data_IF_088917506764
#
_entry.id   IF_088917506764
#
_cell.length_a   1.000
_cell.length_b   1.000
_cell.length_c   1.000
_cell.angle_alpha   90.00
_cell.angle_beta   90.00
_cell.angle_gamma   90.00
#
_symmetry.space_group_name_H-M   'P 1'
#
loop_
_entity.id
_entity.type
_entity.pdbx_description
1 polymer ?
#
# COMPACT_ATOMS: atom_id res chain seq x y z
N UNK A 1 30.37 11.92 -132.98
CA UNK A 1 29.51 13.06 -132.82
C UNK A 1 28.54 12.62 -131.85
N UNK A 2 28.75 13.57 -131.05
CA UNK A 2 29.09 15.18 -130.47
C UNK A 2 28.95 14.77 -128.78
N UNK A 3 29.77 15.49 -128.17
CA UNK A 3 30.08 16.05 -126.91
C UNK A 3 29.15 15.85 -125.93
N UNK A 4 28.93 15.88 -124.63
CA UNK A 4 29.97 16.29 -123.91
C UNK A 4 29.88 15.70 -122.42
N UNK A 5 31.00 15.97 -121.52
CA UNK A 5 31.08 16.50 -119.81
C UNK A 5 30.06 16.20 -118.82
N UNK A 6 30.79 16.14 -117.80
CA UNK A 6 30.75 16.64 -116.62
C UNK A 6 29.85 16.59 -115.32
N UNK A 7 29.65 15.98 -114.22
CA UNK A 7 29.77 16.36 -112.89
C UNK A 7 29.82 17.43 -112.06
N UNK A 8 29.19 17.38 -111.15
CA UNK A 8 29.02 17.67 -109.33
C UNK A 8 28.02 18.09 -109.41
N UNK A 9 26.69 18.12 -108.62
CA UNK A 9 27.37 18.35 -106.67
C UNK A 9 25.91 17.91 -106.30
N UNK A 10 25.77 17.90 -104.85
CA UNK A 10 25.08 17.42 -103.80
C UNK A 10 23.90 18.31 -104.25
N UNK A 11 22.02 17.95 -104.14
CA UNK A 11 21.10 18.32 -103.78
C UNK A 11 21.25 19.46 -102.81
N UNK A 12 20.86 20.20 -102.75
CA UNK A 12 21.53 21.26 -101.83
C UNK A 12 20.41 21.45 -100.32
N UNK A 13 21.22 21.00 -99.48
CA UNK A 13 20.37 21.32 -98.24
C UNK A 13 20.21 22.43 -97.81
N UNK A 14 19.21 23.03 -98.63
CA UNK A 14 19.25 24.88 -98.54
C UNK A 14 18.28 24.85 -97.07
N UNK A 15 18.99 25.61 -95.70
CA UNK A 15 18.51 25.57 -94.79
C UNK A 15 17.51 26.61 -94.41
N UNK A 16 16.08 26.62 -94.49
CA UNK A 16 15.09 26.92 -93.91
C UNK A 16 15.26 28.02 -92.87
N UNK A 17 15.77 29.55 -92.62
CA UNK A 17 16.46 30.12 -91.56
C UNK A 17 14.86 30.68 -90.69
N UNK A 18 13.61 30.13 -91.57
CA UNK A 18 12.33 30.40 -90.38
C UNK A 18 12.10 29.49 -89.63
N UNK A 19 12.98 28.22 -89.70
CA UNK A 19 12.32 26.81 -89.11
C UNK A 19 13.32 27.62 -87.57
N UNK A 20 14.59 27.49 -87.91
CA UNK A 20 15.24 28.18 -86.97
C UNK A 20 14.96 29.74 -85.91
N UNK A 21 14.70 30.26 -86.66
CA UNK A 21 14.31 31.81 -86.07
C UNK A 21 12.94 31.85 -85.49
N UNK A 22 11.67 31.13 -86.02
CA UNK A 22 10.25 31.85 -85.89
C UNK A 22 9.92 29.67 -84.66
N UNK A 23 10.54 29.24 -84.99
CA UNK A 23 9.96 27.91 -83.68
C UNK A 23 10.96 27.73 -82.58
N UNK A 24 12.36 27.98 -82.87
CA UNK A 24 13.18 27.90 -81.43
C UNK A 24 12.75 28.87 -80.75
N UNK A 25 12.77 30.21 -81.47
CA UNK A 25 12.73 31.55 -80.37
C UNK A 25 10.98 31.45 -79.43
N UNK A 26 9.94 30.59 -80.20
CA UNK A 26 8.57 30.43 -79.80
C UNK A 26 8.89 29.32 -78.58
N UNK A 27 9.76 28.29 -78.76
CA UNK A 27 10.06 26.85 -77.85
C UNK A 27 10.73 27.71 -76.79
N UNK A 28 11.41 29.05 -76.76
CA UNK A 28 12.54 28.75 -75.65
C UNK A 28 11.88 30.15 -74.95
N UNK A 29 10.98 31.15 -75.45
CA UNK A 29 9.88 31.78 -74.35
C UNK A 29 9.25 30.80 -73.67
N UNK A 30 8.15 29.90 -74.53
CA UNK A 30 7.82 29.00 -73.81
C UNK A 30 8.34 27.89 -72.37
N UNK A 31 9.72 27.67 -72.65
CA UNK A 31 10.64 27.14 -71.76
C UNK A 31 10.97 28.24 -70.77
N UNK A 32 11.51 28.90 -71.02
CA UNK A 32 11.61 30.35 -69.94
C UNK A 32 10.60 30.40 -69.00
N UNK A 33 9.08 30.69 -69.93
CA UNK A 33 7.93 30.97 -69.11
C UNK A 33 8.19 29.43 -67.71
N UNK A 34 7.83 28.21 -68.35
CA UNK A 34 7.90 27.07 -67.84
C UNK A 34 8.96 26.87 -66.67
N UNK A 35 10.33 27.15 -67.23
CA UNK A 35 11.08 26.86 -65.92
C UNK A 35 11.06 28.03 -64.38
N UNK A 36 10.17 29.16 -65.08
CA UNK A 36 10.34 29.86 -64.11
C UNK A 36 8.67 29.65 -63.17
N UNK A 37 7.95 29.83 -64.00
CA UNK A 37 7.00 28.89 -63.02
C UNK A 37 6.51 27.91 -62.25
N UNK A 38 7.33 26.53 -63.29
CA UNK A 38 6.97 25.42 -62.34
C UNK A 38 8.16 24.85 -61.42
N UNK A 39 9.07 25.90 -61.96
CA UNK A 39 10.58 25.21 -61.73
C UNK A 39 10.27 26.29 -60.24
N UNK A 40 9.85 27.24 -59.75
CA UNK A 40 9.60 27.90 -58.51
C UNK A 40 8.15 26.93 -57.86
N UNK A 41 7.31 26.29 -58.20
CA UNK A 41 6.64 25.56 -57.45
C UNK A 41 6.92 24.06 -57.41
N UNK A 42 7.99 23.59 -58.02
CA UNK A 42 9.18 22.05 -57.88
C UNK A 42 9.96 22.51 -56.77
N UNK A 43 10.48 23.79 -56.70
CA UNK A 43 11.25 23.75 -55.83
C UNK A 43 10.67 23.80 -54.25
N UNK A 44 9.65 24.61 -54.23
CA UNK A 44 8.49 24.96 -53.14
C UNK A 44 8.47 23.89 -52.39
N UNK A 45 7.72 22.84 -53.37
CA UNK A 45 7.22 21.48 -52.60
C UNK A 45 8.30 20.59 -52.44
N UNK A 46 9.97 20.75 -53.02
CA UNK A 46 10.87 19.91 -52.73
C UNK A 46 11.34 20.58 -51.42
N UNK A 47 11.28 21.90 -51.35
CA UNK A 47 12.21 22.20 -50.10
C UNK A 47 11.53 21.74 -48.65
N UNK A 48 9.88 22.05 -49.23
CA UNK A 48 9.01 21.91 -47.89
C UNK A 48 8.87 19.55 -47.90
N UNK A 49 9.29 19.01 -48.70
CA UNK A 49 9.01 18.01 -48.38
C UNK A 49 10.88 17.60 -47.56
N UNK A 50 12.04 17.82 -48.06
CA UNK A 50 13.26 18.13 -47.58
C UNK A 50 12.99 19.09 -45.71
N UNK A 51 12.31 19.51 -45.51
CA UNK A 51 11.83 20.15 -44.35
C UNK A 51 11.25 19.25 -43.52
N UNK A 52 10.04 18.91 -44.02
CA UNK A 52 9.17 17.41 -43.67
C UNK A 52 10.10 16.15 -42.75
N UNK A 53 10.55 16.16 -44.05
CA UNK A 53 11.58 14.56 -43.83
C UNK A 53 12.63 15.05 -42.18
N UNK A 54 13.06 16.11 -42.54
CA UNK A 54 14.17 16.43 -41.09
C UNK A 54 13.37 16.86 -40.18
N UNK A 55 12.30 17.06 -40.03
CA UNK A 55 11.74 17.37 -38.69
C UNK A 55 11.37 16.63 -37.75
N UNK A 56 10.90 15.20 -39.15
CA UNK A 56 10.75 13.83 -38.70
C UNK A 56 11.47 12.88 -38.05
N UNK A 57 12.64 13.55 -38.64
CA UNK A 57 13.84 12.71 -38.15
C UNK A 57 14.37 13.17 -36.82
N UNK A 58 14.33 14.59 -36.70
CA UNK A 58 14.54 15.35 -35.46
C UNK A 58 13.58 15.10 -34.28
N UNK A 59 11.92 15.08 -34.39
CA UNK A 59 11.13 14.25 -33.60
C UNK A 59 11.25 12.84 -33.06
N UNK A 60 11.46 12.04 -34.18
CA UNK A 60 12.13 10.48 -34.01
C UNK A 60 13.33 10.60 -32.74
N UNK A 61 14.32 11.42 -33.64
CA UNK A 61 15.80 11.45 -32.10
C UNK A 61 15.29 11.76 -31.14
N UNK A 62 14.33 12.70 -30.69
CA UNK A 62 14.00 13.65 -29.64
C UNK A 62 12.88 12.07 -28.64
N UNK A 63 12.15 11.85 -29.23
CA UNK A 63 11.09 10.67 -28.71
C UNK A 63 12.35 9.30 -28.33
N UNK A 64 12.91 8.86 -29.40
CA UNK A 64 13.94 8.20 -28.81
C UNK A 64 14.52 8.09 -27.52
N UNK A 65 15.41 9.42 -27.41
CA UNK A 65 15.99 10.21 -26.32
C UNK A 65 14.94 10.20 -25.23
N UNK A 66 13.94 10.71 -25.26
CA UNK A 66 13.45 10.87 -24.17
C UNK A 66 12.59 9.62 -23.90
N UNK A 67 12.29 8.49 -24.52
CA UNK A 67 12.09 6.95 -24.25
C UNK A 67 12.99 6.59 -23.44
N UNK A 68 14.15 6.74 -23.57
CA UNK A 68 15.13 6.55 -22.95
C UNK A 68 15.94 6.73 -22.19
N UNK A 69 15.54 7.73 -21.71
CA UNK A 69 15.85 8.49 -20.35
C UNK A 69 14.31 8.13 -19.22
N UNK A 70 13.38 7.92 -19.90
CA UNK A 70 12.14 7.15 -18.93
C UNK A 70 12.49 6.35 -18.59
N UNK A 71 13.21 5.72 -19.47
CA UNK A 71 13.36 4.07 -19.17
C UNK A 71 14.36 3.93 -18.24
N UNK A 72 15.38 4.45 -18.07
CA UNK A 72 17.20 4.79 -17.03
C UNK A 72 16.24 5.72 -15.78
N UNK A 73 15.42 6.19 -15.95
CA UNK A 73 14.17 6.90 -14.63
C UNK A 73 13.92 5.25 -14.01
N UNK A 74 13.22 5.05 -15.01
CA UNK A 74 12.09 3.58 -14.47
C UNK A 74 13.00 2.17 -13.47
N UNK A 75 14.40 1.82 -14.63
CA UNK A 75 14.79 1.27 -13.98
C UNK A 75 15.52 1.71 -12.41
N UNK A 76 16.23 3.22 -12.60
CA UNK A 76 16.49 3.67 -11.35
C UNK A 76 15.32 3.02 -10.16
N UNK A 77 14.24 3.46 -10.27
CA UNK A 77 13.01 3.30 -9.46
C UNK A 77 12.71 1.88 -9.05
N UNK A 78 12.97 0.85 -9.62
CA UNK A 78 12.55 -0.32 -9.62
C UNK A 78 13.87 -0.92 -8.51
N UNK A 79 14.81 -0.50 -9.02
CA UNK A 79 15.92 -1.20 -8.29
C UNK A 79 16.19 -0.59 -6.47
N UNK A 80 15.50 0.98 -6.27
CA UNK A 80 14.78 1.66 -5.03
C UNK A 80 14.01 0.84 -4.45
N UNK A 81 13.10 0.33 -5.17
CA UNK A 81 12.03 -0.48 -4.88
C UNK A 81 12.20 -1.60 -4.56
N UNK A 82 13.38 -2.16 -5.41
CA UNK A 82 13.86 -4.27 -4.59
C UNK A 82 14.29 -3.87 -3.60
N UNK A 83 15.58 -2.66 -3.51
CA UNK A 83 16.10 -2.67 -2.22
C UNK A 83 15.38 -2.08 -0.93
N UNK A 84 14.21 -1.45 -0.88
CA UNK A 84 13.42 -0.93 -0.54
C UNK A 84 12.67 -1.96 0.60
N UNK A 85 11.96 -3.23 -0.79
CA UNK A 85 11.30 -4.43 -0.55
C UNK A 85 12.04 -5.76 0.35
N UNK A 86 13.03 -5.31 0.23
CA UNK A 86 14.19 -6.06 1.24
C UNK A 86 14.75 -5.46 2.55
N UNK A 87 14.69 -4.20 2.68
CA UNK A 87 14.87 -3.57 4.01
C UNK A 87 13.37 -4.42 4.52
N UNK A 88 12.62 -4.23 3.60
CA UNK A 88 10.92 -4.39 4.59
C UNK A 88 10.65 -5.82 5.05
N UNK A 89 11.46 -6.34 4.35
CA UNK A 89 11.34 -8.13 4.45
C UNK A 89 12.21 -8.08 5.76
N UNK A 90 13.44 -7.91 5.68
CA UNK A 90 14.49 -8.30 7.07
C UNK A 90 13.93 -7.28 8.06
N UNK A 91 13.64 -6.17 8.19
CA UNK A 91 12.86 -5.34 9.21
C UNK A 91 11.40 -6.12 9.83
N UNK A 92 10.58 -7.22 8.86
CA UNK A 92 9.57 -7.52 9.24
C UNK A 92 10.00 -8.91 10.06
N UNK A 93 11.07 -9.64 9.61
CA UNK A 93 11.55 -11.48 10.60
C UNK A 93 12.20 -10.45 11.89
N UNK A 94 13.17 -9.94 11.82
CA UNK A 94 12.90 -9.19 12.66
C UNK A 94 11.85 -8.44 14.04
N UNK A 95 11.47 -7.84 13.42
CA UNK A 95 10.09 -7.59 14.40
C UNK A 95 9.25 -8.53 14.77
N UNK A 96 8.58 -9.88 14.13
CA UNK A 96 8.19 -10.77 14.16
C UNK A 96 8.92 -11.16 15.15
N UNK A 97 10.04 -11.54 15.18
CA UNK A 97 10.87 -12.27 16.30
C UNK A 97 10.61 -12.06 17.83
N UNK A 98 11.12 -10.59 17.72
CA UNK A 98 10.78 -9.91 18.89
C UNK A 98 9.66 -9.99 19.33
N UNK A 99 8.38 -9.79 18.26
CA UNK A 99 6.75 -9.73 19.02
C UNK A 99 7.00 -10.98 19.64
N UNK A 100 7.29 -12.36 18.94
CA UNK A 100 7.42 -13.44 19.56
C UNK A 100 7.92 -13.38 20.92
N UNK A 101 9.12 -13.18 21.03
CA UNK A 101 9.17 -12.78 22.74
C UNK A 101 8.96 -12.37 23.16
N UNK A 102 8.72 -11.31 22.89
CA UNK A 102 7.74 -10.31 23.54
C UNK A 102 6.48 -11.02 24.46
N UNK A 103 5.69 -11.48 23.67
CA UNK A 103 4.18 -12.20 23.79
C UNK A 103 4.56 -13.06 23.99
N UNK A 104 5.44 -13.97 24.56
CA UNK A 104 5.87 -15.38 25.08
C UNK A 104 5.99 -14.68 26.91
N UNK A 105 7.03 -13.93 26.59
CA UNK A 105 7.24 -13.14 27.95
C UNK A 105 6.15 -12.70 28.40
N UNK A 106 5.12 -12.18 28.15
CA UNK A 106 3.98 -11.28 28.61
C UNK A 106 3.17 -12.04 29.20
N UNK A 107 2.57 -13.54 28.15
CA UNK A 107 1.67 -14.56 29.08
C UNK A 107 2.44 -15.42 29.70
N UNK A 108 4.11 -15.70 30.08
CA UNK A 108 4.49 -16.24 31.08
C UNK A 108 3.98 -15.13 32.58
N UNK A 109 4.10 -14.19 32.35
CA UNK A 109 4.28 -13.10 33.55
C UNK A 109 2.29 -13.40 33.77
N UNK A 110 1.63 -13.34 32.82
CA UNK A 110 -0.17 -13.57 32.58
C UNK A 110 -0.26 -14.92 33.66
N UNK A 111 0.34 -16.29 33.35
CA UNK A 111 0.15 -17.36 33.74
C UNK A 111 0.62 -17.41 35.19
N UNK A 112 1.84 -17.06 35.36
CA UNK A 112 1.98 -16.53 37.02
C UNK A 112 1.05 -15.66 37.79
N UNK A 113 0.60 -14.32 37.33
CA UNK A 113 -0.53 -13.89 37.88
C UNK A 113 -1.54 -14.30 38.22
N UNK A 114 -2.23 -14.99 37.47
CA UNK A 114 -3.30 -16.00 37.49
C UNK A 114 -2.94 -16.97 38.38
N UNK A 115 -1.91 -17.70 38.22
CA UNK A 115 -1.59 -18.83 39.40
C UNK A 115 -1.78 -18.16 40.97
N UNK A 116 -1.04 -16.88 41.40
CA UNK A 116 -1.27 -16.34 42.17
C UNK A 116 -2.66 -16.25 43.18
N UNK A 117 -3.47 -15.55 41.95
CA UNK A 117 -5.10 -14.70 41.97
C UNK A 117 -5.64 -16.30 42.10
N UNK A 118 -5.34 -17.28 41.96
CA UNK A 118 -6.33 -18.40 41.70
C UNK A 118 -6.04 -18.78 43.56
N UNK A 119 -4.66 -18.87 43.86
CA UNK A 119 -4.32 -19.21 45.05
C UNK A 119 -5.11 -18.38 46.18
N UNK A 120 -4.77 -17.14 46.06
CA UNK A 120 -5.71 -16.21 47.00
C UNK A 120 -6.68 -16.28 46.76
N UNK A 121 -7.56 -16.70 45.48
CA UNK A 121 -9.30 -16.84 45.77
C UNK A 121 -9.80 -18.52 46.50
N UNK A 122 -9.02 -19.19 46.43
CA UNK A 122 -9.25 -20.23 46.57
C UNK A 122 -8.94 -20.00 48.37
N UNK A 123 -7.94 -19.60 48.80
CA UNK A 123 -7.89 -19.28 50.45
C UNK A 123 -8.78 -19.04 50.81
N UNK A 124 -9.51 -17.63 49.98
CA UNK A 124 -10.20 -16.71 50.24
C UNK A 124 -12.01 -17.75 50.64
N UNK A 125 -12.52 -18.84 49.69
CA UNK A 125 -13.02 -19.61 49.36
C UNK A 125 -13.25 -20.67 50.18
N UNK A 126 -12.07 -21.10 50.97
CA UNK A 126 -11.94 -21.88 51.93
C UNK A 126 -12.69 -21.04 53.33
N UNK A 127 -11.68 -20.03 53.81
CA UNK A 127 -12.01 -19.48 54.84
C UNK A 127 -13.17 -19.00 54.75
N UNK A 128 -14.36 -18.67 53.80
CA UNK A 128 -15.62 -18.38 53.55
C UNK A 128 -16.65 -19.46 54.25
N UNK A 129 -16.23 -20.81 53.59
CA UNK A 129 -16.94 -22.25 53.35
C UNK A 129 -16.43 -22.33 55.08
N UNK A 130 -15.60 -22.42 55.66
CA UNK A 130 -15.38 -22.84 57.16
C UNK A 130 -16.22 -21.78 57.71
N UNK A 131 -16.21 -20.47 57.53
CA UNK A 131 -16.90 -19.58 58.50
C UNK A 131 -18.51 -19.67 58.51
N UNK A 132 -18.86 -20.03 56.93
CA UNK A 132 -20.29 -20.77 57.18
C UNK A 132 -20.65 -21.75 57.45
N UNK A 133 -19.84 -22.88 57.86
CA UNK A 133 -20.12 -24.10 58.40
C UNK A 133 -19.88 -23.73 60.20
N UNK A 134 -18.96 -22.68 60.07
CA UNK A 134 -18.98 -22.84 61.90
C UNK A 134 -20.41 -22.22 62.35
N UNK A 135 -20.57 -21.30 61.57
CA UNK A 135 -21.98 -20.31 62.03
C UNK A 135 -23.13 -21.59 61.81
N UNK A 136 -23.39 -22.09 60.81
CA UNK A 136 -24.44 -23.18 60.93
C UNK A 136 -24.51 -24.58 61.90
N UNK A 137 -23.07 -24.63 62.10
CA UNK A 137 -22.40 -25.67 63.42
C UNK A 137 -23.55 -24.81 64.82
N UNK A 138 -23.17 -23.47 64.89
CA UNK A 138 -23.39 -22.50 66.21
C UNK A 138 -24.91 -22.90 66.55
N UNK A 139 -25.70 -22.43 64.90
CA UNK A 139 -27.19 -22.54 65.04
C UNK A 139 -27.78 -23.52 65.45
N UNK A 140 -26.97 -24.93 64.79
CA UNK A 140 -27.47 -26.03 65.36
C UNK A 140 -27.47 -26.26 66.93
N UNK A 141 -26.35 -26.50 67.11
CA UNK A 141 -25.81 -26.37 68.65
C UNK A 141 -27.02 -25.09 69.72
N UNK A 142 -26.67 -24.14 69.42
CA UNK A 142 -27.75 -23.60 70.07
C UNK A 142 -29.45 -23.59 69.61
N UNK A 143 -29.51 -24.60 68.77
CA UNK A 143 -31.02 -24.91 68.53
C UNK A 143 -31.07 -26.07 69.80
N UNK A 144 -30.08 -27.19 69.42
CA UNK A 144 -30.28 -28.04 70.53
C UNK A 144 -30.18 -28.19 72.18
N UNK A 145 -29.50 -26.91 72.27
CA UNK A 145 -29.35 -26.48 73.83
C UNK A 145 -30.98 -25.67 74.00
N UNK A 146 -31.82 -25.06 73.20
CA UNK A 146 -32.64 -24.63 73.44
C UNK A 146 -33.93 -25.59 73.50
N UNK A 147 -34.09 -26.50 73.00
CA UNK A 147 -34.84 -27.70 72.92
C UNK A 147 -34.42 -28.28 74.42
N UNK A 148 -33.76 -28.75 74.50
CA UNK A 148 -32.87 -29.33 75.73
C UNK A 148 -33.26 -28.42 77.03
N UNK A 149 -33.17 -27.27 77.05
CA UNK A 149 -33.45 -25.92 78.15
C UNK A 149 -34.97 -26.02 77.88
N UNK A 150 -35.81 -25.95 77.24
CA UNK A 150 -37.13 -26.03 76.76
C UNK A 150 -37.81 -27.35 77.70
N UNK A 151 -37.16 -28.49 77.69
CA UNK A 151 -37.76 -29.83 78.29
C UNK A 151 -37.38 -29.35 79.33
N UNK A 152 -36.14 -29.41 79.88
CA UNK A 152 -35.23 -29.54 81.50
C UNK A 152 -36.01 -28.11 82.48
N UNK A 153 -36.44 -26.93 81.82
CA UNK A 153 -37.48 -25.83 82.58
C UNK A 153 -38.51 -26.02 83.67
N UNK A 154 -37.69 -25.76 84.72
CA UNK A 154 -38.94 -25.85 86.03
C UNK A 154 -38.72 -24.89 86.73
N UNK A 155 -39.44 -24.56 88.06
CA UNK A 155 -39.68 -23.23 88.71
C UNK A 155 -38.19 -23.58 89.46
N UNK A 156 -38.01 -23.72 89.73
CA UNK A 156 -37.08 -24.11 91.11
C UNK A 156 -35.40 -23.44 89.99
N UNK A 157 -35.35 -24.32 88.85
CA UNK A 157 -34.42 -23.77 87.88
C UNK A 157 -34.54 -22.41 87.51
N UNK A 158 -35.89 -21.46 87.23
CA UNK A 158 -36.02 -20.50 86.87
C UNK A 158 -36.02 -19.09 87.74
N UNK A 159 -36.30 -19.75 89.28
CA UNK A 159 -36.03 -18.87 90.31
C UNK A 159 -34.54 -18.56 90.72
N UNK A 160 -33.65 -19.55 89.81
CA UNK A 160 -32.36 -19.46 90.49
C UNK A 160 -31.67 -18.47 89.35
N UNK A 161 -31.76 -18.96 88.06
CA UNK A 161 -31.20 -18.12 86.81
C UNK A 161 -32.21 -16.97 87.01
N UNK A 162 -33.01 -16.79 87.72
CA UNK A 162 -33.43 -15.13 87.58
C UNK A 162 -32.44 -14.46 88.88
N UNK A 163 -32.86 -15.10 89.95
CA UNK A 163 -31.91 -14.38 91.44
C UNK A 163 -30.40 -14.25 90.84
N UNK A 164 -29.72 -15.26 89.76
CA UNK A 164 -28.56 -14.80 89.06
C UNK A 164 -28.60 -14.01 88.89
N UNK A 165 -29.56 -13.25 87.25
CA UNK A 165 -29.50 -12.13 87.31
C UNK A 165 -29.88 -10.59 87.53
N UNK A 166 -30.54 -11.08 89.28
CA UNK A 166 -30.22 -9.92 89.76
C UNK A 166 -29.27 -9.20 90.47
N UNK A 167 -28.42 -10.61 91.23
CA UNK A 167 -27.00 -10.03 91.40
C UNK A 167 -26.04 -9.80 90.13
N UNK A 168 -26.36 -10.35 89.13
CA UNK A 168 -25.45 -9.79 87.87
C UNK A 168 -25.88 -8.47 87.27
N UNK A 169 -26.70 -7.91 87.53
CA UNK A 169 -27.16 -6.60 87.11
C UNK A 169 -26.91 -5.55 88.33
N UNK A 170 -27.09 -6.08 89.48
CA UNK A 170 -26.91 -5.39 90.59
C UNK A 170 -25.04 -4.84 90.95
N UNK A 171 -24.81 -5.53 90.17
CA UNK A 171 -23.03 -5.57 90.36
C UNK A 171 -22.84 -5.04 88.72
N UNK A 172 -23.32 -4.67 88.16
CA UNK A 172 -23.24 -3.97 86.88
C UNK A 172 -23.25 -2.82 86.72
N UNK A 173 -21.37 -2.28 86.91
CA UNK A 173 -21.07 -0.62 86.65
C UNK A 173 -21.21 -0.24 85.38
N UNK A 174 -22.39 0.46 84.68
CA UNK A 174 -21.98 1.55 83.79
C UNK A 174 -20.24 1.66 83.25
N UNK A 175 -20.07 1.70 82.49
CA UNK A 175 -18.52 2.80 81.99
C UNK A 175 -19.35 3.76 81.08
#
# INVERSE_FOLDING_TARGET
>A
MLFSTSLMFAGHFGFNTNILETNVLNLAVVLAIVITYVGDALRGLLANRKQTILNNFREADQRASEAQERLNQARLQLEKAKTKADEISQQAIFTVDQEKKQIISQTQEDIKRLSILQQETLKFEQQKAQNELAQKLVRLALHQVREKLTQRLNSSIHTAVNHFQIVLFTNYKPN
#
